data_IF_835696803625
#
_entry.id   IF_835696803625
#
_cell.length_a   1.000
_cell.length_b   1.000
_cell.length_c   1.000
_cell.angle_alpha   90.00
_cell.angle_beta   90.00
_cell.angle_gamma   90.00
#
_symmetry.space_group_name_H-M   'P 1'
#
loop_
_entity.id
_entity.type
_entity.pdbx_description
1 polymer ?
#
# COMPACT_ATOMS: atom_id res chain seq x y z
N UNK A 1 -7.04 -6.81 -8.19
CA UNK A 1 -5.75 -7.30 -9.20
C UNK A 1 -5.53 -8.70 -7.98
N UNK A 2 -6.33 -9.98 -9.42
CA UNK A 2 -5.93 -11.50 -8.64
C UNK A 2 -4.23 -11.59 -8.56
N UNK A 3 -3.77 -11.39 -9.70
CA UNK A 3 -2.66 -11.68 -9.25
C UNK A 3 -1.73 -11.31 -7.95
N UNK A 4 -1.93 -10.26 -7.62
CA UNK A 4 -0.84 -9.52 -6.77
C UNK A 4 -1.62 -10.72 -4.92
N UNK A 5 -2.99 -10.49 -5.06
CA UNK A 5 -3.42 -11.75 -3.95
C UNK A 5 -2.54 -13.08 -3.97
N UNK A 6 -2.26 -13.76 -5.06
CA UNK A 6 -1.52 -15.02 -5.30
C UNK A 6 -0.65 -14.94 -4.97
N UNK A 7 0.36 -13.58 -5.74
CA UNK A 7 2.02 -13.51 -5.37
C UNK A 7 2.07 -13.37 -3.94
N UNK A 8 1.29 -12.55 -3.12
CA UNK A 8 0.99 -12.28 -1.51
C UNK A 8 0.81 -13.63 -1.10
N UNK A 9 0.14 -14.66 -1.17
CA UNK A 9 -0.29 -15.92 -0.96
C UNK A 9 0.65 -16.66 -0.77
N UNK A 10 1.15 -16.68 -1.80
CA UNK A 10 2.63 -17.84 -1.97
C UNK A 10 3.67 -17.31 -0.94
N UNK A 11 4.07 -15.98 -0.99
CA UNK A 11 5.06 -15.39 -0.23
C UNK A 11 4.71 -15.29 1.16
N UNK A 12 3.61 -15.32 1.56
CA UNK A 12 3.23 -15.50 2.89
C UNK A 12 3.11 -16.51 3.65
N UNK A 13 2.89 -17.94 2.70
CA UNK A 13 3.24 -19.05 3.37
C UNK A 13 4.80 -19.44 3.37
N UNK A 14 5.51 -18.57 3.06
CA UNK A 14 7.06 -19.05 3.16
C UNK A 14 7.57 -18.59 4.68
N UNK A 15 6.77 -17.14 4.92
CA UNK A 15 6.89 -16.60 6.60
C UNK A 15 6.31 -17.22 7.93
N UNK A 16 6.54 -18.00 8.77
CA UNK A 16 5.66 -18.89 9.71
C UNK A 16 4.96 -17.41 10.37
N UNK A 17 5.30 -16.46 10.33
CA UNK A 17 4.73 -15.44 11.85
C UNK A 17 3.88 -15.18 11.41
N UNK A 18 3.19 -15.20 9.63
CA UNK A 18 2.08 -14.67 8.74
C UNK A 18 1.01 -15.75 9.03
N UNK A 19 1.41 -17.41 9.66
CA UNK A 19 0.09 -18.06 9.61
C UNK A 19 -1.29 -17.28 10.11
N UNK A 20 -2.22 -17.69 9.26
CA UNK A 20 -3.65 -17.05 9.40
C UNK A 20 -3.80 -15.44 8.96
N UNK A 21 -2.56 -15.02 8.03
CA UNK A 21 -2.67 -13.65 7.42
C UNK A 21 -4.05 -14.10 6.53
N UNK A 22 -5.17 -13.44 6.34
CA UNK A 22 -5.67 -13.65 4.88
C UNK A 22 -5.81 -12.64 3.76
N UNK A 23 -5.07 -12.67 3.17
CA UNK A 23 -4.93 -12.02 1.73
C UNK A 23 -6.51 -12.20 0.40
N UNK A 24 -6.90 -11.09 0.30
CA UNK A 24 -8.09 -11.02 -0.38
C UNK A 24 -8.24 -9.90 -1.46
N UNK A 25 -9.05 -9.78 -2.75
CA UNK A 25 -9.29 -8.30 -3.11
C UNK A 25 -10.08 -7.42 -2.08
N UNK A 26 -10.18 -6.59 -2.65
CA UNK A 26 -11.16 -5.38 -2.16
C UNK A 26 -12.76 -5.51 -2.28
N UNK A 27 -13.14 -6.31 -3.49
CA UNK A 27 -14.24 -6.36 -3.48
C UNK A 27 -14.91 -7.66 -2.81
N UNK A 28 -13.71 -8.84 -3.46
CA UNK A 28 -14.05 -10.31 -2.24
C UNK A 28 -13.95 -10.44 -0.56
N UNK A 29 -13.55 -8.63 -0.04
CA UNK A 29 -13.60 -8.87 1.14
C UNK A 29 -14.83 -7.47 2.00
N UNK A 30 -15.71 -7.59 1.45
CA UNK A 30 -16.75 -6.68 1.01
C UNK A 30 -17.40 -7.15 2.43
N UNK A 31 -18.18 -6.34 3.26
CA UNK A 31 -18.99 -6.48 4.53
C UNK A 31 -17.92 -7.16 5.63
N UNK A 32 -16.36 -7.39 5.34
CA UNK A 32 -15.90 -7.46 6.58
C UNK A 32 -14.91 -7.01 6.68
N UNK A 33 -14.73 -6.97 8.30
CA UNK A 33 -13.63 -6.25 8.82
C UNK A 33 -12.52 -6.87 9.91
N UNK A 34 -11.50 -5.99 10.04
CA UNK A 34 -10.25 -7.09 10.70
C UNK A 34 -9.63 -5.70 11.69
N UNK A 35 -9.14 -5.96 12.90
CA UNK A 35 -8.36 -5.19 13.59
C UNK A 35 -7.52 -4.53 13.26
N UNK A 36 -6.58 -4.94 12.03
CA UNK A 36 -5.36 -4.34 11.18
C UNK A 36 -5.93 -4.77 9.69
N UNK A 37 -5.44 -3.47 8.66
CA UNK A 37 -5.37 -3.88 7.38
C UNK A 37 -4.66 -3.29 6.82
N UNK A 38 -3.91 -3.96 5.48
CA UNK A 38 -2.34 -4.02 5.19
C UNK A 38 -3.28 -3.92 3.81
N UNK A 39 -3.34 -2.52 2.84
CA UNK A 39 -3.80 -2.49 1.79
C UNK A 39 -2.32 -2.52 0.43
N UNK A 40 -2.11 -2.91 -0.19
CA UNK A 40 -1.38 -3.05 -1.38
C UNK A 40 -1.89 -1.91 -2.96
N UNK A 41 -1.44 -1.08 -3.12
CA UNK A 41 -1.89 -0.50 -4.09
C UNK A 41 -1.60 -1.14 -5.93
N UNK A 42 -0.38 -1.89 -5.57
CA UNK A 42 0.42 -2.99 -6.92
C UNK A 42 0.59 -1.88 -7.94
N UNK A 43 -0.20 -0.49 -8.39
CA UNK A 43 0.56 0.00 -9.16
C UNK A 43 1.62 0.73 -9.31
N UNK A 44 2.97 0.83 -9.76
CA UNK A 44 4.30 1.17 -10.20
C UNK A 44 4.39 1.55 -11.10
N UNK A 45 4.24 2.75 -11.77
CA UNK A 45 4.46 3.33 -12.78
C UNK A 45 5.20 4.28 -13.77
N UNK A 46 6.54 4.68 -14.79
CA UNK A 46 6.54 5.98 -14.89
C UNK A 46 5.39 7.52 -15.61
N UNK A 47 3.98 6.49 -16.31
CA UNK A 47 3.29 7.47 -16.59
C UNK A 47 2.22 7.92 -15.50
N UNK A 48 2.20 7.49 -14.39
CA UNK A 48 1.39 7.85 -13.84
C UNK A 48 -0.38 6.93 -13.23
N UNK A 49 -0.19 6.04 -14.29
CA UNK A 49 -1.67 5.47 -14.82
C UNK A 49 -1.84 4.42 -13.44
N UNK A 50 -2.54 4.96 -12.55
CA UNK A 50 -3.51 4.42 -11.64
C UNK A 50 -4.53 3.05 -11.82
N UNK A 51 -5.12 3.36 -12.97
CA UNK A 51 -6.61 2.07 -13.51
C UNK A 51 -7.48 2.05 -12.60
N UNK A 52 -7.68 1.10 -12.18
CA UNK A 52 -8.74 0.95 -11.16
C UNK A 52 -8.70 1.45 -9.93
N UNK A 53 -8.05 1.66 -9.34
CA UNK A 53 -7.52 2.34 -8.23
C UNK A 53 -8.06 3.45 -7.56
N UNK A 54 -8.45 4.61 -9.16
CA UNK A 54 -8.81 5.72 -8.69
C UNK A 54 -10.18 5.94 -8.63
N UNK A 55 -10.99 4.45 -8.72
CA UNK A 55 -12.21 4.04 -7.84
C UNK A 55 -12.12 4.79 -6.43
N UNK A 56 -13.01 5.83 -5.65
CA UNK A 56 -12.96 5.70 -4.31
C UNK A 56 -13.73 5.38 -3.62
N UNK A 57 -14.89 5.01 -4.34
CA UNK A 57 -15.58 3.80 -3.65
C UNK A 57 -15.12 2.56 -3.58
N UNK A 58 -14.28 2.03 -4.02
CA UNK A 58 -13.23 0.46 -3.73
C UNK A 58 -12.33 1.20 -2.67
N UNK A 59 -11.75 2.12 -2.57
CA UNK A 59 -10.44 2.91 -1.92
C UNK A 59 -11.46 3.07 0.12
N UNK A 60 -12.67 3.68 -0.16
CA UNK A 60 -13.23 4.18 0.88
C UNK A 60 -14.02 2.42 1.77
N UNK A 61 -14.15 1.63 0.85
CA UNK A 61 -14.51 -0.48 0.98
C UNK A 61 -13.14 -0.45 2.21
N UNK A 62 -12.33 -0.34 1.22
CA UNK A 62 -10.57 -1.08 1.81
C UNK A 62 -10.32 -0.33 3.00
N UNK A 63 -10.73 1.16 2.55
CA UNK A 63 -9.80 1.71 4.54
C UNK A 63 -10.58 1.24 5.37
N UNK A 64 -12.08 1.49 5.16
CA UNK A 64 -12.50 1.33 6.40
C UNK A 64 -13.42 -0.07 6.83
N UNK A 65 -12.29 -0.96 5.97
CA UNK A 65 -12.63 -2.56 6.61
C UNK A 65 -11.52 -2.51 8.04
N UNK A 66 -10.72 -2.01 7.96
CA UNK A 66 -9.66 -1.54 9.48
C UNK A 66 -10.03 -1.15 10.85
N UNK A 67 -10.55 -1.55 11.69
CA UNK A 67 -10.84 -1.13 13.28
C UNK A 67 -9.97 -0.40 13.80
N UNK A 68 -9.16 -0.74 13.80
CA UNK A 68 -7.55 -0.59 14.59
C UNK A 68 -6.26 -0.13 13.67
N UNK A 69 -6.15 -0.58 12.72
CA UNK A 69 -4.93 -0.08 11.56
C UNK A 69 -5.05 0.01 10.57
N UNK A 70 -4.52 0.41 10.01
CA UNK A 70 -4.64 0.71 8.21
C UNK A 70 -2.97 0.97 7.53
N UNK A 71 -2.76 0.15 7.23
CA UNK A 71 -1.24 0.53 6.38
C UNK A 71 -1.29 0.19 5.20
N UNK A 72 -0.99 1.31 4.59
CA UNK A 72 -0.90 1.38 2.84
C UNK A 72 0.52 1.08 1.79
N UNK A 73 0.43 0.25 1.53
CA UNK A 73 1.51 0.05 0.42
C UNK A 73 1.49 0.53 -0.96
N UNK A 74 2.51 1.63 -1.12
CA UNK A 74 2.30 2.14 -2.89
C UNK A 74 3.72 3.14 -2.99
N UNK A 75 3.47 3.04 -4.52
CA UNK A 75 4.32 4.13 -5.17
C UNK A 75 4.06 5.34 -5.30
N UNK A 76 4.23 6.27 -4.65
CA UNK A 76 3.57 7.41 -4.33
C UNK A 76 3.94 8.48 -5.36
N UNK A 77 4.82 8.04 -6.47
CA UNK A 77 5.25 8.72 -8.06
C UNK A 77 4.30 8.53 -8.62
N UNK A 78 3.76 7.09 -8.68
CA UNK A 78 2.43 6.94 -9.56
C UNK A 78 1.03 7.33 -8.86
N UNK A 79 0.64 7.45 -7.42
CA UNK A 79 -0.67 7.29 -6.91
C UNK A 79 -0.82 8.70 -7.16
N UNK A 80 0.12 9.60 -6.79
CA UNK A 80 0.40 11.51 -6.75
C UNK A 80 -0.83 11.81 -8.44
N UNK A 81 -0.96 11.19 -9.50
CA UNK A 81 -1.57 11.89 -10.40
C UNK A 81 -2.96 11.43 -10.31
N UNK A 82 -3.70 11.01 -9.60
CA UNK A 82 -5.08 10.80 -9.19
C UNK A 82 -5.43 11.99 -7.90
N UNK A 83 -5.96 12.60 -8.20
CA UNK A 83 -6.71 13.76 -7.11
C UNK A 83 -7.14 13.08 -5.66
N UNK A 84 -7.86 12.28 -5.98
CA UNK A 84 -8.33 11.58 -4.32
C UNK A 84 -6.83 11.06 -3.65
N UNK A 85 -6.35 9.98 -4.49
CA UNK A 85 -5.17 9.31 -3.69
C UNK A 85 -4.28 10.43 -3.61
N UNK A 86 -3.86 11.21 -4.53
CA UNK A 86 -2.86 12.43 -3.53
C UNK A 86 -3.28 13.25 -2.39
N UNK A 87 -4.53 13.66 -2.30
CA UNK A 87 -5.10 14.02 -0.95
C UNK A 87 -5.08 13.21 0.22
N UNK A 88 -5.70 11.99 0.02
CA UNK A 88 -5.31 11.12 0.74
C UNK A 88 -3.56 10.66 1.02
N UNK A 89 -2.78 10.32 0.17
CA UNK A 89 -1.01 10.48 0.83
C UNK A 89 -0.72 12.07 1.39
N UNK A 90 -1.49 13.19 1.11
CA UNK A 90 -1.13 14.08 2.12
C UNK A 90 -2.04 14.24 3.33
N UNK A 91 -3.22 13.19 3.69
CA UNK A 91 -3.67 13.44 4.86
C UNK A 91 -2.86 12.63 5.51
N UNK A 92 -2.45 11.18 5.29
CA UNK A 92 -1.41 9.92 5.74
C UNK A 92 -0.50 11.14 6.24
N UNK A 93 0.51 11.59 5.66
CA UNK A 93 1.68 12.55 5.50
C UNK A 93 1.28 13.82 6.68
N UNK A 94 0.23 14.28 7.18
CA UNK A 94 0.02 14.88 8.45
C UNK A 94 0.07 14.43 9.33
N UNK A 95 -1.21 13.56 9.39
CA UNK A 95 -1.73 12.59 10.80
C UNK A 95 -1.20 11.36 10.81
N UNK A 96 -0.54 10.59 9.90
CA UNK A 96 -0.24 8.88 10.31
C UNK A 96 1.47 9.34 10.49
N UNK A 97 2.00 7.97 10.35
CA UNK A 97 3.28 7.64 9.76
C UNK A 97 4.03 7.29 8.44
N UNK A 98 4.71 7.63 8.09
CA UNK A 98 5.08 7.66 6.46
C UNK A 98 6.58 6.99 6.29
N UNK A 99 7.07 6.28 5.76
CA UNK A 99 8.39 5.58 5.84
C UNK A 99 8.32 5.19 4.44
N UNK A 100 9.42 5.39 3.97
CA UNK A 100 10.06 4.86 2.37
C UNK A 100 10.76 3.26 2.37
N UNK A 101 10.62 2.87 1.13
CA UNK A 101 11.45 1.61 0.83
C UNK A 101 13.21 1.90 0.66
N UNK A 102 13.97 1.27 1.31
CA UNK A 102 14.90 1.65 1.04
C UNK A 102 15.80 0.94 -0.22
N UNK A 103 16.42 1.97 -1.10
CA UNK A 103 16.23 1.63 -2.54
C UNK A 103 16.94 -0.01 -2.40
N UNK A 104 18.19 -0.23 -1.23
CA UNK A 104 18.96 -1.04 -1.15
C UNK A 104 18.83 -2.49 -0.55
N UNK A 105 17.51 -2.44 -0.04
CA UNK A 105 17.00 -3.80 1.28
C UNK A 105 16.90 -5.22 0.58
N UNK A 106 17.38 -4.87 -0.76
CA UNK A 106 17.23 -6.68 -1.52
C UNK A 106 18.78 -7.24 -1.33
N UNK A 107 19.20 -6.94 -0.36
CA UNK A 107 20.51 -7.38 -0.34
C UNK A 107 21.10 -6.97 1.09
N UNK A 108 21.65 -7.87 2.09
CA UNK A 108 22.63 -8.12 2.85
C UNK A 108 23.35 -6.55 3.62
N UNK A 109 22.49 -6.78 4.91
CA UNK A 109 23.49 -6.34 5.84
C UNK A 109 24.05 -4.83 5.39
N UNK A 110 23.37 -3.83 6.08
CA UNK A 110 24.24 -2.48 5.88
C UNK A 110 23.35 -1.29 6.36
N UNK A 111 24.04 -0.78 8.02
CA UNK A 111 23.06 0.78 8.08
C UNK A 111 23.60 1.87 7.73
N UNK A 112 22.51 2.99 7.07
CA UNK A 112 23.00 4.05 6.71
C UNK A 112 22.88 4.50 5.35
N UNK A 113 21.99 5.11 4.94
CA UNK A 113 22.39 6.62 4.57
C UNK A 113 20.76 7.10 3.85
N UNK A 114 20.22 7.95 4.31
CA UNK A 114 19.02 8.62 3.72
C UNK A 114 19.52 9.70 2.60
N UNK A 115 18.03 9.35 1.46
CA UNK A 115 18.16 9.87 0.48
C UNK A 115 16.90 10.96 0.48
N UNK A 116 17.43 12.45 0.26
CA UNK A 116 16.75 13.25 0.15
C UNK A 116 15.47 12.95 -0.96
N UNK A 117 14.41 13.70 -1.15
CA UNK A 117 13.64 13.63 -2.23
C UNK A 117 13.94 14.97 -2.56
N UNK A 118 13.62 15.76 -3.47
CA UNK A 118 13.76 17.48 -4.33
C UNK A 118 12.60 17.72 -3.44
N UNK A 119 13.11 19.55 -3.54
CA UNK A 119 12.02 20.58 -3.16
C UNK A 119 11.24 20.64 -4.74
N UNK A 120 9.59 20.47 -4.31
CA UNK A 120 8.95 21.58 -5.18
C UNK A 120 9.07 22.83 -5.16
N UNK A 121 9.07 23.27 -6.25
CA UNK A 121 8.94 24.56 -6.79
C UNK A 121 7.23 25.11 -6.85
#
# INVERSE_FOLDING_TARGET
>A
YVAQVQLLREKLQEVPETKGVEVATIDSFQGREADAVIISMVRSNTMGAVGFLGDIRRMNVAITRARKHVAIICDSSTICHNTFLARLLRHIRYFGRVKHAEPDSYGGAGLDSNPMLPSLR
#
